data_IF_144002423300
#
_entry.id   IF_144002423300
#
_cell.length_a   1.000
_cell.length_b   1.000
_cell.length_c   1.000
_cell.angle_alpha   90.00
_cell.angle_beta   90.00
_cell.angle_gamma   90.00
#
_symmetry.space_group_name_H-M   'P 1'
#
loop_
_entity.id
_entity.type
_entity.pdbx_description
1 polymer ?
#
# COMPACT_ATOMS: atom_id res chain seq x y z
N UNK A 1 -32.71 -38.16 27.29
CA UNK A 1 -31.07 -38.57 27.24
C UNK A 1 -30.17 -37.53 27.44
N UNK A 2 -30.88 -36.21 27.88
CA UNK A 2 -29.96 -35.12 28.10
C UNK A 2 -29.80 -34.62 29.45
N UNK A 3 -30.46 -35.44 30.26
CA UNK A 3 -30.23 -34.98 31.65
C UNK A 3 -29.28 -35.21 32.53
N UNK A 4 -28.78 -36.95 31.89
CA UNK A 4 -27.47 -37.58 32.70
C UNK A 4 -25.84 -36.99 32.38
N UNK A 5 -25.83 -35.86 31.80
CA UNK A 5 -24.57 -35.62 31.09
C UNK A 5 -24.03 -34.29 32.11
N UNK A 6 -24.76 -33.73 32.70
CA UNK A 6 -24.91 -32.77 33.55
C UNK A 6 -23.91 -32.99 35.16
N UNK A 7 -24.23 -33.96 35.46
CA UNK A 7 -23.84 -34.50 37.06
C UNK A 7 -22.48 -35.10 37.04
N UNK A 8 -21.76 -35.42 35.86
CA UNK A 8 -20.52 -36.20 35.91
C UNK A 8 -19.19 -34.99 35.97
N UNK A 9 -19.36 -33.72 35.76
CA UNK A 9 -17.91 -33.03 35.43
C UNK A 9 -18.27 -31.58 36.40
N UNK A 10 -18.87 -31.88 37.58
CA UNK A 10 -19.19 -30.69 38.23
C UNK A 10 -18.18 -30.78 39.60
N UNK A 11 -17.76 -32.05 39.96
CA UNK A 11 -16.71 -32.62 41.23
C UNK A 11 -15.39 -32.01 40.61
N UNK A 12 -14.61 -31.95 40.06
CA UNK A 12 -13.24 -31.81 39.47
C UNK A 12 -12.61 -30.12 39.93
N UNK A 13 -13.35 -29.05 40.08
CA UNK A 13 -13.46 -27.72 40.05
C UNK A 13 -14.30 -26.60 40.94
N UNK A 14 -13.57 -26.66 42.12
CA UNK A 14 -13.96 -25.77 43.21
C UNK A 14 -12.75 -24.71 43.06
N UNK A 15 -13.13 -23.61 42.53
CA UNK A 15 -11.86 -23.07 42.78
C UNK A 15 -12.46 -21.65 44.14
N UNK A 16 -11.45 -22.08 45.00
CA UNK A 16 -11.77 -21.26 46.67
C UNK A 16 -11.37 -19.72 46.41
N UNK A 17 -12.18 -19.03 46.59
CA UNK A 17 -11.36 -17.52 46.72
C UNK A 17 -10.55 -16.98 47.97
N UNK A 18 -9.79 -15.99 47.83
CA UNK A 18 -8.96 -15.78 49.02
C UNK A 18 -9.76 -15.38 50.73
N UNK A 19 -11.31 -15.37 50.32
CA UNK A 19 -11.92 -15.39 51.60
C UNK A 19 -12.81 -17.38 52.27
N UNK A 20 -12.03 -17.94 51.74
CA UNK A 20 -12.09 -19.56 51.89
C UNK A 20 -13.58 -20.12 51.94
N UNK A 21 -14.84 -19.61 51.15
CA UNK A 21 -15.86 -19.13 50.96
C UNK A 21 -16.33 -20.19 49.77
N UNK A 22 -17.19 -21.38 49.52
CA UNK A 22 -17.14 -22.20 48.65
C UNK A 22 -18.65 -21.84 47.82
N UNK A 23 -18.35 -20.84 46.75
CA UNK A 23 -19.33 -19.95 45.98
C UNK A 23 -19.68 -21.24 44.94
N UNK A 24 -21.08 -21.72 44.72
CA UNK A 24 -21.46 -22.63 44.14
C UNK A 24 -21.23 -22.12 42.40
N UNK A 25 -21.15 -23.30 41.39
CA UNK A 25 -20.57 -23.02 39.97
C UNK A 25 -21.72 -22.12 39.29
N UNK A 26 -23.13 -22.22 40.17
CA UNK A 26 -24.45 -21.70 38.96
C UNK A 26 -24.65 -20.83 39.18
N UNK A 27 -23.85 -19.70 40.52
CA UNK A 27 -23.74 -18.41 40.70
C UNK A 27 -22.51 -17.83 39.94
N UNK A 28 -21.29 -18.35 39.63
CA UNK A 28 -20.22 -17.87 38.98
C UNK A 28 -20.81 -18.10 37.23
N UNK A 29 -21.55 -19.22 36.88
CA UNK A 29 -22.22 -19.01 35.24
C UNK A 29 -23.34 -18.14 35.20
N UNK A 30 -24.04 -17.95 36.46
CA UNK A 30 -24.76 -16.56 36.42
C UNK A 30 -24.51 -15.13 36.50
N UNK A 31 -22.89 -14.97 36.92
CA UNK A 31 -22.55 -14.15 37.35
C UNK A 31 -21.45 -13.58 36.06
N UNK A 32 -20.89 -15.13 35.09
CA UNK A 32 -20.44 -14.53 33.37
C UNK A 32 -21.78 -14.25 32.51
N UNK A 33 -22.80 -15.21 32.67
CA UNK A 33 -24.16 -14.64 32.03
C UNK A 33 -24.37 -13.57 31.84
N UNK A 34 -24.36 -12.98 33.04
CA UNK A 34 -24.60 -11.26 33.21
C UNK A 34 -23.65 -10.28 32.70
N UNK A 35 -22.18 -10.59 32.71
CA UNK A 35 -21.43 -10.29 32.60
C UNK A 35 -21.33 -10.37 30.64
N UNK A 36 -21.92 -11.20 30.19
CA UNK A 36 -22.19 -10.88 28.89
C UNK A 36 -23.18 -10.86 28.08
N UNK A 37 -24.75 -10.72 28.70
CA UNK A 37 -25.31 -9.87 28.64
C UNK A 37 -25.37 -8.00 28.48
N UNK A 38 -24.22 -7.55 29.36
CA UNK A 38 -24.61 -6.34 29.41
C UNK A 38 -23.32 -6.10 28.63
N UNK A 39 -22.88 -6.51 27.83
CA UNK A 39 -21.79 -6.26 26.58
C UNK A 39 -21.78 -6.30 24.82
N UNK A 40 -23.26 -6.89 24.89
CA UNK A 40 -23.69 -7.14 23.35
C UNK A 40 -24.39 -5.73 23.20
N UNK A 41 -23.48 -4.84 22.43
CA UNK A 41 -24.27 -3.78 22.03
C UNK A 41 -24.80 -4.45 20.30
N UNK A 42 -26.42 -4.02 20.34
CA UNK A 42 -26.53 -4.27 18.89
C UNK A 42 -26.41 -3.59 17.88
N UNK A 43 -26.06 -4.00 16.50
CA UNK A 43 -26.29 -3.40 15.81
C UNK A 43 -27.62 -2.37 15.16
N UNK A 44 -27.87 -0.97 15.13
CA UNK A 44 -29.00 -0.63 14.42
C UNK A 44 -28.54 0.14 13.06
N UNK A 45 -30.01 -0.20 11.89
CA UNK A 45 -29.55 -0.20 10.64
C UNK A 45 -29.83 1.18 11.02
N UNK A 46 -29.21 1.99 9.58
CA UNK A 46 -28.96 3.32 9.73
C UNK A 46 -30.18 4.04 8.38
N UNK A 47 -30.41 4.97 7.96
CA UNK A 47 -31.28 5.69 6.69
C UNK A 47 -30.62 4.91 5.57
N UNK A 48 -29.66 5.24 5.49
CA UNK A 48 -28.25 4.53 4.20
C UNK A 48 -28.59 3.20 3.52
N UNK A 49 -29.18 2.58 4.50
CA UNK A 49 -29.41 1.07 4.39
C UNK A 49 -27.72 0.23 5.52
N UNK A 50 -26.87 0.67 5.77
CA UNK A 50 -25.73 0.06 6.69
C UNK A 50 -26.20 0.04 8.39
N UNK A 51 -25.19 -0.84 8.89
CA UNK A 51 -25.54 -1.06 10.00
C UNK A 51 -24.43 -0.68 10.80
N UNK A 52 -25.02 -0.17 12.50
CA UNK A 52 -24.09 0.68 12.84
C UNK A 52 -23.93 0.18 14.48
N UNK A 53 -22.93 -0.28 14.58
CA UNK A 53 -23.08 -0.58 16.55
C UNK A 53 -22.38 0.71 17.27
N UNK A 54 -22.61 0.70 18.69
CA UNK A 54 -22.25 1.56 19.82
C UNK A 54 -21.71 0.83 20.19
N UNK A 55 -20.52 1.46 21.24
CA UNK A 55 -19.64 0.54 22.21
C UNK A 55 -19.22 1.62 22.62
N UNK A 56 -19.70 1.63 24.15
CA UNK A 56 -19.01 2.11 25.28
C UNK A 56 -17.54 2.13 25.51
N UNK A 57 -16.59 3.58 25.31
CA UNK A 57 -15.19 3.92 25.37
C UNK A 57 -14.94 3.97 26.60
N UNK A 58 -15.35 5.41 27.04
CA UNK A 58 -14.97 5.67 28.43
C UNK A 58 -15.56 6.76 28.68
N UNK A 59 -15.37 7.24 30.26
CA UNK A 59 -15.92 8.28 30.52
C UNK A 59 -14.92 9.46 30.39
N UNK A 60 -15.39 11.09 30.23
CA UNK A 60 -14.69 12.42 30.16
C UNK A 60 -15.48 13.26 31.26
N UNK A 61 -14.94 14.07 31.81
CA UNK A 61 -15.43 15.03 32.89
C UNK A 61 -15.21 16.11 31.74
N UNK A 62 -16.45 16.99 31.44
CA UNK A 62 -16.20 17.73 30.26
C UNK A 62 -16.76 18.84 31.44
N UNK A 63 -15.78 20.28 31.42
CA UNK A 63 -16.35 21.24 32.48
C UNK A 63 -17.23 22.51 31.16
N UNK A 64 -18.24 22.29 31.87
CA UNK A 64 -19.51 23.40 31.37
C UNK A 64 -18.70 25.05 31.49
N UNK A 65 -19.43 25.63 31.20
CA UNK A 65 -19.05 27.37 31.12
C UNK A 65 -19.41 27.86 32.59
N UNK A 66 -20.20 27.41 33.26
CA UNK A 66 -20.69 27.17 34.83
C UNK A 66 -19.78 26.94 35.53
N UNK A 67 -18.66 26.31 35.34
CA UNK A 67 -17.66 25.79 36.26
C UNK A 67 -17.83 24.28 36.87
N UNK A 68 -19.38 23.70 36.67
CA UNK A 68 -19.61 22.51 37.12
C UNK A 68 -19.30 21.32 35.77
N UNK A 69 -18.67 20.26 36.59
CA UNK A 69 -18.33 19.18 35.86
C UNK A 69 -18.87 17.98 35.32
N UNK A 70 -19.59 17.57 34.07
CA UNK A 70 -20.90 17.15 33.73
C UNK A 70 -19.74 15.24 33.13
N UNK A 71 -20.09 14.53 33.46
CA UNK A 71 -19.36 13.30 33.10
C UNK A 71 -20.22 12.93 31.52
N UNK A 72 -19.46 12.89 30.66
CA UNK A 72 -19.81 12.27 29.39
C UNK A 72 -19.53 10.71 28.71
N UNK A 73 -20.36 10.24 28.60
CA UNK A 73 -19.73 8.81 28.37
C UNK A 73 -19.38 8.88 26.82
N UNK A 74 -18.56 8.44 26.10
CA UNK A 74 -18.07 8.47 24.77
C UNK A 74 -18.43 6.58 24.44
N UNK A 75 -18.81 6.75 23.28
CA UNK A 75 -18.59 5.85 22.59
C UNK A 75 -18.14 5.92 21.10
N UNK A 76 -17.56 4.42 21.04
CA UNK A 76 -16.76 3.95 19.60
C UNK A 76 -17.89 3.62 18.35
N UNK A 77 -18.07 4.07 17.47
CA UNK A 77 -18.89 3.61 16.32
C UNK A 77 -18.44 2.21 15.21
N UNK A 78 -18.90 1.40 14.98
CA UNK A 78 -18.69 0.42 14.10
C UNK A 78 -19.50 0.48 13.20
N UNK A 79 -19.13 0.57 11.66
CA UNK A 79 -20.38 0.42 10.62
C UNK A 79 -19.97 -0.66 9.65
N UNK A 80 -20.92 -0.96 8.86
CA UNK A 80 -20.73 -2.11 7.76
C UNK A 80 -21.74 -1.84 6.97
N UNK A 81 -21.50 -1.63 5.88
CA UNK A 81 -22.38 -0.97 4.81
C UNK A 81 -23.10 -2.24 3.90
N UNK A 82 -22.83 -3.67 4.17
CA UNK A 82 -23.52 -4.73 3.74
C UNK A 82 -25.08 -4.14 4.32
N UNK A 83 -26.83 -4.21 3.89
CA UNK A 83 -27.90 -4.32 4.49
C UNK A 83 -28.10 -5.74 4.42
N UNK A 84 -27.74 -6.68 4.57
CA UNK A 84 -28.41 -7.33 4.96
C UNK A 84 -28.18 -7.96 6.31
N UNK A 85 -28.61 -9.28 6.67
CA UNK A 85 -28.92 -9.57 8.15
C UNK A 85 -27.07 -10.18 8.30
N UNK A 86 -26.57 -10.48 7.23
CA UNK A 86 -24.87 -10.68 7.61
C UNK A 86 -24.01 -9.81 8.03
N UNK A 87 -24.39 -8.65 7.33
CA UNK A 87 -23.46 -6.96 7.61
C UNK A 87 -24.12 -6.83 8.81
N UNK A 88 -25.35 -6.96 9.56
CA UNK A 88 -25.39 -6.65 10.55
C UNK A 88 -24.70 -7.90 12.27
N UNK A 89 -24.81 -8.97 11.54
CA UNK A 89 -23.84 -10.29 12.15
C UNK A 89 -22.21 -9.24 12.43
N UNK A 90 -21.67 -9.01 10.92
CA UNK A 90 -20.79 -8.52 10.68
C UNK A 90 -20.17 -7.16 11.80
N UNK A 91 -20.69 -5.86 11.87
CA UNK A 91 -20.91 -5.29 12.85
C UNK A 91 -20.83 -5.37 14.13
N UNK A 92 -21.51 -6.52 14.55
CA UNK A 92 -21.87 -6.94 15.54
C UNK A 92 -20.86 -7.26 16.45
N UNK A 93 -19.84 -8.66 15.16
CA UNK A 93 -18.61 -9.14 15.82
C UNK A 93 -17.47 -8.40 16.02
N UNK A 94 -17.16 -7.69 14.88
CA UNK A 94 -16.09 -6.34 14.82
C UNK A 94 -16.65 -5.66 16.43
N UNK A 95 -17.68 -5.19 16.43
CA UNK A 95 -17.38 -4.17 17.86
C UNK A 95 -17.53 -4.97 19.29
N UNK A 96 -18.13 -6.56 19.12
CA UNK A 96 -17.81 -7.82 20.50
C UNK A 96 -16.47 -7.62 20.25
N UNK A 97 -15.41 -8.03 19.12
CA UNK A 97 -14.07 -8.23 18.91
C UNK A 97 -12.99 -6.89 19.79
N UNK A 98 -13.93 -5.69 19.31
CA UNK A 98 -12.89 -4.72 19.90
C UNK A 98 -13.31 -4.01 21.45
N UNK A 99 -14.27 -4.59 21.98
CA UNK A 99 -14.81 -4.70 23.48
C UNK A 99 -14.20 -5.51 24.57
N UNK A 100 -14.09 -6.38 23.80
CA UNK A 100 -13.28 -7.84 24.66
C UNK A 100 -11.55 -7.38 24.64
N UNK A 101 -11.38 -7.30 23.54
CA UNK A 101 -9.76 -6.66 23.31
C UNK A 101 -9.35 -5.81 24.41
N UNK A 102 -11.00 -4.60 24.36
CA UNK A 102 -10.48 -3.46 25.55
C UNK A 102 -10.73 -3.94 26.83
N UNK A 103 -11.32 -5.07 27.38
CA UNK A 103 -11.41 -5.39 28.60
C UNK A 103 -10.55 -6.55 28.87
N UNK A 104 -9.78 -7.33 27.96
CA UNK A 104 -9.29 -8.45 28.24
C UNK A 104 -7.83 -7.83 28.73
N UNK A 105 -7.71 -6.34 29.23
CA UNK A 105 -6.64 -5.69 29.49
C UNK A 105 -5.23 -6.54 29.35
N UNK A 106 -5.37 -6.69 27.75
CA UNK A 106 -3.31 -6.65 27.54
C UNK A 106 -3.31 -5.51 27.74
N UNK A 107 -2.32 -5.80 29.26
CA UNK A 107 -1.07 -4.76 29.45
C UNK A 107 -0.22 -4.27 28.56
N UNK A 108 -0.54 -3.52 27.47
CA UNK A 108 0.17 -2.77 26.27
C UNK A 108 0.88 -1.94 26.73
N UNK A 109 0.56 -1.50 28.01
CA UNK A 109 0.84 -0.60 29.26
C UNK A 109 2.69 -1.04 29.09
N UNK A 110 3.28 -2.06 29.49
CA UNK A 110 4.41 -2.65 29.73
C UNK A 110 5.43 -2.86 28.85
N UNK A 111 5.09 -3.18 27.23
CA UNK A 111 5.88 -3.86 26.42
C UNK A 111 6.22 -2.22 25.89
N UNK A 112 7.57 -3.02 25.36
CA UNK A 112 8.45 -1.56 24.46
C UNK A 112 7.44 -1.40 23.31
N UNK A 113 8.24 -0.02 22.39
CA UNK A 113 8.09 -0.11 20.97
C UNK A 113 8.32 -0.89 20.00
N UNK A 114 9.50 -1.21 20.79
CA UNK A 114 9.98 -2.34 19.76
C UNK A 114 9.27 -3.50 19.79
N UNK A 115 8.94 -4.10 21.06
CA UNK A 115 7.99 -5.14 20.48
C UNK A 115 6.96 -4.72 20.27
N UNK A 116 6.24 -4.05 20.41
CA UNK A 116 4.61 -3.75 19.68
C UNK A 116 5.31 -3.31 18.53
N UNK A 117 6.33 -3.51 17.53
CA UNK A 117 6.81 -3.43 16.24
C UNK A 117 6.81 -4.55 15.39
N UNK A 118 7.28 -5.52 16.66
CA UNK A 118 8.16 -6.63 16.13
C UNK A 118 6.43 -7.63 16.53
N UNK A 119 5.45 -7.89 16.85
CA UNK A 119 3.96 -8.30 16.93
C UNK A 119 3.48 -7.48 15.39
N UNK A 120 3.57 -6.28 15.51
CA UNK A 120 2.72 -5.64 14.37
C UNK A 120 3.02 -6.41 13.11
N UNK A 121 4.29 -6.36 13.07
CA UNK A 121 4.59 -6.78 11.74
C UNK A 121 4.57 -8.51 11.74
N UNK A 122 4.79 -9.54 13.06
CA UNK A 122 4.39 -10.62 12.71
C UNK A 122 2.66 -10.67 12.13
N UNK A 123 1.54 -9.90 13.06
CA UNK A 123 0.34 -10.07 12.51
C UNK A 123 -0.04 -9.81 11.12
N UNK A 124 0.80 -8.82 10.40
CA UNK A 124 0.63 -8.64 8.95
C UNK A 124 1.58 -9.62 8.38
N UNK A 125 2.29 -10.37 8.74
CA UNK A 125 3.57 -11.69 8.20
C UNK A 125 2.61 -12.45 6.74
N UNK A 126 1.18 -12.57 6.66
CA UNK A 126 0.96 -13.69 5.90
C UNK A 126 -0.05 -12.82 5.18
N UNK A 127 -0.17 -11.40 5.21
CA UNK A 127 -1.41 -10.50 4.80
C UNK A 127 -0.23 -9.63 3.50
N UNK A 128 0.81 -9.05 4.26
CA UNK A 128 1.43 -8.50 3.46
C UNK A 128 2.36 -9.07 2.48
N UNK A 129 2.35 -8.17 1.57
CA UNK A 129 3.64 -8.54 0.83
C UNK A 129 5.26 -8.60 1.51
N UNK A 130 5.68 -9.83 0.88
CA UNK A 130 6.93 -9.88 1.60
C UNK A 130 7.71 -9.17 1.68
N UNK A 131 8.05 -8.23 0.73
CA UNK A 131 9.11 -7.35 0.46
C UNK A 131 8.44 -5.72 1.28
N UNK A 132 7.31 -5.76 1.59
CA UNK A 132 7.10 -4.88 2.50
C UNK A 132 7.04 -5.78 4.21
N UNK A 133 7.49 -6.64 4.13
CA UNK A 133 7.36 -7.28 5.90
C UNK A 133 9.08 -6.45 6.04
N UNK A 134 9.91 -7.14 4.94
CA UNK A 134 11.18 -7.23 4.69
C UNK A 134 11.61 -5.54 5.10
N UNK A 135 10.70 -4.09 4.52
CA UNK A 135 10.89 -3.11 4.75
C UNK A 135 10.93 -3.21 6.12
N UNK A 136 9.50 -3.46 6.71
CA UNK A 136 9.27 -3.31 8.36
C UNK A 136 10.67 -3.53 8.69
N UNK A 137 10.29 -5.01 9.10
CA UNK A 137 11.55 -5.14 9.69
C UNK A 137 12.81 -4.52 9.96
N UNK A 138 13.43 -4.24 8.33
CA UNK A 138 14.43 -2.82 8.81
C UNK A 138 13.91 -1.48 9.00
N UNK A 139 13.38 -1.10 8.95
CA UNK A 139 13.15 0.36 10.15
C UNK A 139 12.79 -0.23 10.87
N UNK A 140 12.04 -1.18 11.59
CA UNK A 140 12.15 -1.79 12.89
C UNK A 140 13.52 -1.69 13.77
N UNK A 141 14.54 -1.90 12.46
CA UNK A 141 16.39 -2.44 12.89
C UNK A 141 16.92 -1.29 13.50
N UNK A 142 16.63 0.01 12.06
CA UNK A 142 17.46 0.86 11.68
C UNK A 142 16.88 2.55 12.04
N UNK A 143 15.64 2.43 12.43
CA UNK A 143 14.88 4.13 12.68
C UNK A 143 14.54 4.02 14.39
N UNK A 144 14.23 5.49 14.73
CA UNK A 144 13.95 5.43 15.98
C UNK A 144 14.55 4.92 17.06
N UNK A 145 15.71 4.76 17.01
CA UNK A 145 16.93 3.72 18.08
C UNK A 145 16.35 4.63 19.37
N UNK A 146 16.24 6.06 19.80
CA UNK A 146 15.54 6.67 20.58
C UNK A 146 14.11 5.94 21.62
N UNK A 147 13.23 5.62 20.82
CA UNK A 147 11.76 5.21 20.76
C UNK A 147 11.97 3.70 21.23
N UNK A 148 12.45 2.96 20.46
CA UNK A 148 12.64 1.69 20.10
C UNK A 148 12.61 1.10 21.41
N UNK A 149 13.37 1.34 22.50
CA UNK A 149 13.52 0.65 24.18
C UNK A 149 12.23 1.03 24.80
N UNK A 150 11.89 2.36 24.50
CA UNK A 150 10.80 2.74 25.47
C UNK A 150 9.62 2.52 25.22
N UNK A 151 8.66 2.16 26.52
CA UNK A 151 7.26 1.39 26.99
C UNK A 151 6.70 2.59 26.29
N UNK A 152 5.51 2.34 25.95
CA UNK A 152 4.65 2.44 25.25
C UNK A 152 3.69 3.47 25.81
N UNK A 153 3.54 3.01 27.06
CA UNK A 153 2.74 4.50 28.27
C UNK A 153 3.86 5.44 28.51
N UNK A 154 5.08 5.35 27.99
CA UNK A 154 5.98 6.92 28.68
C UNK A 154 6.00 7.55 27.08
N UNK A 155 6.10 7.32 26.13
CA UNK A 155 6.09 7.92 24.76
C UNK A 155 5.01 8.69 24.53
N UNK A 156 5.35 10.31 24.37
CA UNK A 156 5.18 11.12 24.13
C UNK A 156 5.06 12.14 23.10
N UNK A 157 3.89 12.55 22.76
CA UNK A 157 4.15 13.29 21.16
C UNK A 157 5.72 14.03 21.26
N UNK A 158 6.08 14.93 21.77
CA UNK A 158 7.32 15.64 22.12
C UNK A 158 8.33 14.63 21.99
N UNK A 159 8.35 13.44 22.76
CA UNK A 159 9.46 12.43 22.34
C UNK A 159 9.57 12.11 20.47
N UNK A 160 8.19 11.68 19.75
CA UNK A 160 7.96 11.41 18.91
C UNK A 160 8.39 12.29 17.69
N UNK A 161 7.91 13.82 18.16
CA UNK A 161 8.56 14.97 17.01
C UNK A 161 10.35 15.18 17.07
N UNK A 162 10.92 14.99 18.09
CA UNK A 162 11.83 15.11 18.29
C UNK A 162 12.79 13.88 17.40
N UNK A 163 12.33 12.52 18.03
CA UNK A 163 12.97 11.27 16.76
C UNK A 163 13.07 11.84 15.51
N UNK A 164 11.29 11.85 14.98
CA UNK A 164 11.43 12.51 13.74
C UNK A 164 12.01 13.40 12.68
N UNK A 165 12.32 14.30 14.10
CA UNK A 165 13.67 15.60 13.50
C UNK A 165 15.18 15.15 13.65
N UNK A 166 15.01 14.08 14.53
CA UNK A 166 16.39 13.33 14.28
C UNK A 166 17.04 12.55 13.15
N UNK A 167 15.82 11.78 12.56
CA UNK A 167 15.31 10.86 11.62
C UNK A 167 16.00 12.23 10.09
N UNK A 168 14.97 13.08 9.93
CA UNK A 168 14.89 14.26 9.42
C UNK A 168 16.17 14.54 9.02
N UNK A 169 17.41 14.66 9.82
CA UNK A 169 18.45 15.36 9.54
C UNK A 169 19.60 14.70 8.58
N UNK A 170 19.27 13.26 8.23
CA UNK A 170 20.17 12.71 7.61
C UNK A 170 19.26 11.92 6.39
N UNK A 171 17.99 11.88 6.09
CA UNK A 171 17.16 11.30 5.55
C UNK A 171 15.94 12.43 4.53
N UNK A 172 15.87 11.66 3.57
CA UNK A 172 14.86 11.97 2.62
C UNK A 172 13.53 12.65 3.39
N UNK A 173 12.85 13.39 2.84
CA UNK A 173 11.34 13.69 3.38
C UNK A 173 10.28 12.61 3.27
N UNK A 174 10.99 11.97 2.03
CA UNK A 174 9.54 11.05 2.01
C UNK A 174 10.20 9.36 2.58
N UNK A 175 11.59 9.04 2.80
CA UNK A 175 11.71 8.39 3.84
C UNK A 175 11.59 8.55 5.32
N UNK A 176 11.22 9.66 6.00
CA UNK A 176 10.98 9.98 7.11
C UNK A 176 9.33 10.02 7.08
N UNK A 177 8.51 9.96 6.13
CA UNK A 177 7.43 10.05 6.05
C UNK A 177 6.70 8.91 6.27
N UNK A 178 7.23 7.71 5.43
CA UNK A 178 7.32 6.54 5.65
C UNK A 178 7.96 5.67 6.89
N UNK A 179 8.71 6.57 7.72
CA UNK A 179 8.92 5.97 9.16
C UNK A 179 7.97 6.63 10.05
N UNK A 180 7.56 7.62 10.02
CA UNK A 180 6.38 7.52 10.58
C UNK A 180 4.65 7.09 10.18
N UNK A 181 4.99 6.70 9.28
CA UNK A 181 3.65 6.32 8.80
C UNK A 181 3.59 4.92 9.44
N UNK A 182 4.57 4.01 9.25
CA UNK A 182 4.57 3.02 10.02
C UNK A 182 4.56 2.91 11.44
N UNK A 183 5.28 3.81 11.96
CA UNK A 183 5.06 4.22 13.47
C UNK A 183 3.51 4.68 13.90
N UNK A 184 3.07 4.95 13.01
CA UNK A 184 1.44 6.02 13.65
C UNK A 184 0.66 4.69 13.46
N UNK A 185 0.94 3.49 12.62
CA UNK A 185 0.15 2.47 12.06
C UNK A 185 0.13 1.55 13.46
N UNK A 186 1.43 1.78 13.87
CA UNK A 186 1.94 0.51 15.19
C UNK A 186 1.27 1.38 16.65
N UNK A 187 1.41 2.40 16.86
CA UNK A 187 0.46 3.08 17.53
C UNK A 187 -1.17 3.32 17.37
N UNK A 188 -1.46 3.50 16.36
CA UNK A 188 -3.10 3.32 16.13
C UNK A 188 -3.03 2.06 16.83
N UNK A 189 -2.78 0.93 16.93
CA UNK A 189 -2.89 -0.37 17.27
C UNK A 189 -2.78 -0.53 18.72
N UNK A 190 -1.74 -0.28 19.35
CA UNK A 190 -0.98 -0.25 20.58
C UNK A 190 -1.29 0.88 21.66
N UNK A 191 -1.62 2.38 21.18
CA UNK A 191 -1.91 3.25 22.00
C UNK A 191 -2.69 4.42 21.07
N UNK A 192 -4.29 3.80 21.03
CA UNK A 192 -5.47 4.33 20.37
C UNK A 192 -5.67 6.04 20.66
N UNK A 193 -5.17 5.69 22.15
CA UNK A 193 -5.56 7.00 23.13
C UNK A 193 -4.38 8.42 22.39
N UNK A 194 -3.29 7.77 21.79
CA UNK A 194 -2.81 8.50 21.09
C UNK A 194 -2.49 9.37 20.17
N UNK A 195 -3.37 10.89 19.99
CA UNK A 195 -3.40 11.75 18.91
C UNK A 195 -2.20 12.22 18.37
N UNK A 196 -1.36 11.73 17.19
CA UNK A 196 -0.21 12.30 16.47
C UNK A 196 -0.17 13.38 15.88
N UNK A 197 -0.03 14.51 16.24
CA UNK A 197 0.08 16.26 15.96
C UNK A 197 1.72 16.24 15.51
N UNK A 198 2.10 14.98 14.78
CA UNK A 198 3.40 15.05 14.28
C UNK A 198 3.95 16.31 13.33
N UNK A 199 4.66 17.45 12.95
CA UNK A 199 5.24 17.73 12.09
C UNK A 199 6.43 17.26 10.72
N UNK A 200 5.58 16.82 10.08
CA UNK A 200 6.25 16.19 9.06
C UNK A 200 7.28 17.14 7.91
N UNK A 201 8.46 17.08 7.05
CA UNK A 201 9.18 17.62 6.15
C UNK A 201 8.52 17.78 5.12
N UNK A 202 8.38 18.98 4.09
CA UNK A 202 7.82 19.06 3.58
C UNK A 202 7.78 18.44 2.38
N UNK A 203 6.59 17.59 1.21
CA UNK A 203 7.01 16.73 0.21
C UNK A 203 7.82 17.56 -1.19
N UNK A 204 8.91 17.10 -1.29
CA UNK A 204 9.86 17.24 -2.21
C UNK A 204 9.31 16.62 -3.43
N UNK A 205 9.14 17.07 -4.93
CA UNK A 205 8.78 16.00 -6.22
C UNK A 205 10.90 16.00 -6.57
N UNK A 206 10.58 15.00 -6.82
CA UNK A 206 12.61 15.07 -7.03
C UNK A 206 11.78 15.13 -9.00
N UNK A 207 12.39 15.52 -9.46
CA UNK A 207 12.77 15.86 -10.99
C UNK A 207 12.58 14.53 -11.22
N UNK A 208 11.98 14.50 -12.30
CA UNK A 208 11.87 13.08 -13.58
C UNK A 208 12.81 12.92 -14.50
N UNK A 209 13.73 12.82 -14.77
CA UNK A 209 14.43 12.18 -16.01
C UNK A 209 13.55 11.47 -16.70
N UNK A 210 13.33 11.66 -18.13
CA UNK A 210 12.75 10.79 -19.56
C UNK A 210 13.71 11.06 -20.19
N UNK A 211 14.71 9.91 -20.39
CA UNK A 211 15.76 9.83 -21.42
C UNK A 211 15.27 9.90 -23.17
N UNK A 212 15.25 10.60 -23.87
CA UNK A 212 15.62 10.93 -25.15
C UNK A 212 15.34 9.61 -26.17
N UNK A 213 14.59 9.53 -27.67
CA UNK A 213 14.74 8.49 -28.16
C UNK A 213 16.55 8.45 -28.50
N UNK A 214 17.20 9.18 -28.65
CA UNK A 214 18.71 8.87 -29.05
C UNK A 214 19.22 8.39 -28.36
N UNK A 215 18.98 8.56 -27.12
CA UNK A 215 19.63 8.15 -25.37
C UNK A 215 19.36 6.95 -25.83
N UNK A 216 18.10 6.03 -26.26
CA UNK A 216 17.53 4.85 -26.07
C UNK A 216 18.32 4.04 -27.17
N UNK A 217 17.99 4.60 -28.48
CA UNK A 217 19.05 4.20 -29.37
C UNK A 217 20.38 4.06 -28.95
N UNK A 218 21.01 4.76 -28.42
CA UNK A 218 22.21 4.48 -28.36
C UNK A 218 22.50 3.31 -27.08
N UNK A 219 21.48 3.24 -26.11
CA UNK A 219 21.35 2.13 -24.72
C UNK A 219 21.12 0.98 -25.63
N UNK A 220 20.30 0.92 -26.44
CA UNK A 220 19.89 -0.36 -27.03
C UNK A 220 21.01 -0.98 -27.97
N UNK A 221 21.80 0.04 -28.70
CA UNK A 221 22.95 -0.34 -29.52
C UNK A 221 24.14 -1.35 -28.69
N UNK A 222 24.74 -0.59 -27.55
CA UNK A 222 25.37 -0.86 -26.42
C UNK A 222 25.63 -2.22 -25.93
N UNK A 223 24.03 -2.17 -25.46
CA UNK A 223 23.40 -4.21 -24.87
C UNK A 223 23.01 -4.70 -25.99
N UNK A 224 23.49 -4.49 -27.15
CA UNK A 224 23.07 -5.59 -27.87
C UNK A 224 23.85 -7.13 -27.80
N UNK A 225 23.01 -8.16 -28.07
CA UNK A 225 23.80 -9.17 -27.60
C UNK A 225 24.33 -9.58 -26.23
N UNK A 226 24.06 -9.02 -24.83
CA UNK A 226 24.35 -8.66 -23.80
C UNK A 226 23.08 -8.94 -22.94
N UNK A 227 23.19 -9.70 -22.09
CA UNK A 227 22.15 -10.09 -20.90
C UNK A 227 21.02 -9.31 -20.36
N UNK A 228 21.06 -7.67 -20.45
CA UNK A 228 20.61 -6.69 -20.42
C UNK A 228 19.96 -6.48 -21.34
N UNK A 229 20.06 -6.53 -22.47
CA UNK A 229 19.35 -6.40 -23.90
C UNK A 229 18.00 -6.61 -23.50
N UNK A 230 17.54 -8.17 -23.50
CA UNK A 230 15.76 -8.29 -23.16
C UNK A 230 15.70 -7.41 -21.92
N UNK A 231 16.22 -7.17 -20.87
CA UNK A 231 15.29 -6.39 -19.83
C UNK A 231 15.12 -5.16 -20.54
N UNK A 232 15.96 -4.40 -20.91
CA UNK A 232 15.59 -2.83 -21.72
C UNK A 232 14.77 -3.04 -22.70
N UNK A 233 15.04 -3.97 -23.48
CA UNK A 233 13.52 -4.03 -24.59
C UNK A 233 12.38 -3.93 -23.91
N UNK A 234 12.26 -5.04 -22.72
CA UNK A 234 10.97 -5.32 -22.28
C UNK A 234 10.42 -3.77 -21.80
N UNK A 235 11.07 -3.29 -20.53
CA UNK A 235 11.22 -2.28 -20.16
C UNK A 235 10.87 -0.69 -20.64
N UNK A 236 11.61 -1.07 -22.24
CA UNK A 236 11.14 0.43 -23.30
C UNK A 236 9.82 0.37 -24.04
N UNK A 237 9.24 -0.74 -24.60
CA UNK A 237 8.76 -1.12 -25.32
C UNK A 237 7.31 -1.81 -24.78
N UNK A 238 7.22 -2.17 -23.81
CA UNK A 238 6.11 -3.28 -23.12
C UNK A 238 5.91 -2.72 -21.21
N UNK A 239 6.58 -1.55 -21.05
CA UNK A 239 6.10 -0.66 -20.01
C UNK A 239 6.48 -1.82 -18.52
N UNK A 240 7.09 -2.78 -19.02
CA UNK A 240 7.28 -3.86 -17.56
C UNK A 240 7.78 -3.21 -16.60
N UNK A 241 7.60 -3.61 -15.40
CA UNK A 241 8.42 -3.68 -14.01
C UNK A 241 9.59 -4.66 -14.08
N UNK A 242 10.97 -4.07 -13.55
CA UNK A 242 12.15 -4.58 -13.14
C UNK A 242 11.65 -6.44 -12.63
N UNK A 243 11.09 -6.14 -11.68
CA UNK A 243 10.57 -7.54 -10.90
C UNK A 243 9.71 -8.46 -11.84
N UNK A 244 8.55 -7.62 -12.36
CA UNK A 244 7.72 -8.57 -13.94
C UNK A 244 8.67 -9.71 -14.83
N UNK A 245 9.65 -8.46 -15.20
CA UNK A 245 10.72 -9.12 -16.16
C UNK A 245 11.41 -10.18 -16.21
N UNK A 246 11.90 -10.16 -14.43
CA UNK A 246 12.76 -11.21 -13.56
C UNK A 246 11.91 -12.25 -13.69
N UNK A 247 10.50 -11.88 -13.54
CA UNK A 247 9.87 -13.48 -12.79
C UNK A 247 9.00 -13.63 -14.34
N UNK A 248 9.63 -13.33 -15.51
CA UNK A 248 8.63 -14.04 -16.86
C UNK A 248 9.43 -15.38 -17.58
N UNK A 249 8.42 -15.87 -17.81
CA UNK A 249 8.65 -17.38 -18.23
C UNK A 249 8.32 -17.74 -19.98
N UNK A 250 8.87 -18.23 -20.59
CA UNK A 250 8.10 -18.96 -21.81
C UNK A 250 7.05 -18.93 -22.04
N UNK A 251 6.48 -19.45 -20.87
CA UNK A 251 5.04 -20.00 -21.05
C UNK A 251 3.82 -19.13 -21.02
N UNK A 252 4.39 -17.76 -20.80
CA UNK A 252 3.51 -16.84 -20.31
C UNK A 252 3.87 -15.86 -21.73
N UNK A 253 4.36 -16.08 -22.62
CA UNK A 253 4.10 -16.10 -24.11
C UNK A 253 3.36 -16.53 -25.20
N UNK A 254 2.28 -16.18 -25.76
CA UNK A 254 1.37 -16.99 -26.67
C UNK A 254 1.14 -15.90 -27.40
N UNK A 255 0.89 -16.30 -28.56
CA UNK A 255 0.59 -15.65 -30.06
C UNK A 255 0.70 -14.08 -29.82
N UNK A 256 2.74 -14.04 -29.93
CA UNK A 256 2.55 -12.46 -29.70
C UNK A 256 2.64 -11.47 -28.38
N UNK A 257 1.77 -12.18 -27.76
CA UNK A 257 1.45 -11.50 -26.57
C UNK A 257 1.87 -11.85 -25.44
N UNK A 258 2.34 -11.47 -24.51
CA UNK A 258 3.31 -11.59 -23.25
C UNK A 258 2.03 -11.45 -21.34
N UNK A 259 1.84 -12.50 -21.30
CA UNK A 259 0.94 -12.23 -20.01
C UNK A 259 1.51 -11.64 -18.75
N UNK A 260 1.14 -10.90 -18.16
CA UNK A 260 2.41 -10.67 -16.88
C UNK A 260 1.61 -10.50 -15.70
N UNK A 261 1.68 -11.62 -14.90
CA UNK A 261 0.78 -12.07 -13.80
C UNK A 261 1.56 -12.36 -12.71
N UNK A 262 2.88 -11.94 -12.78
CA UNK A 262 3.83 -12.12 -11.71
C UNK A 262 5.47 -11.37 -11.55
N UNK A 263 5.56 -11.40 -10.35
CA UNK A 263 6.87 -10.48 -10.01
C UNK A 263 7.60 -11.15 -9.08
N UNK A 264 8.71 -10.97 -9.41
CA UNK A 264 10.10 -11.38 -7.97
C UNK A 264 10.38 -10.14 -7.49
N UNK A 265 10.41 -10.56 -6.27
CA UNK A 265 10.74 -10.04 -5.07
C UNK A 265 11.56 -10.21 -4.19
N UNK A 266 12.01 -9.65 -3.06
CA UNK A 266 13.44 -10.08 -2.34
C UNK A 266 12.12 -10.39 -0.97
N UNK A 267 12.54 -10.91 -0.47
CA UNK A 267 11.88 -11.50 1.00
C UNK A 267 12.74 -10.89 2.05
N UNK A 268 12.13 -11.29 3.40
CA UNK A 268 13.02 -10.76 4.75
C UNK A 268 14.25 -11.31 4.75
N UNK A 269 14.28 -12.80 4.15
CA UNK A 269 15.31 -13.72 4.43
C UNK A 269 15.99 -13.64 3.07
N UNK A 270 16.10 -12.49 2.43
CA UNK A 270 16.89 -12.22 1.66
C UNK A 270 16.76 -13.16 0.64
N UNK A 271 15.82 -13.79 -0.03
CA UNK A 271 15.37 -14.96 -0.98
C UNK A 271 14.62 -14.56 -2.25
N UNK A 272 14.64 -14.68 -3.58
CA UNK A 272 13.93 -14.21 -4.71
C UNK A 272 12.81 -14.72 -4.59
N UNK A 273 12.10 -14.38 -4.48
CA UNK A 273 10.34 -15.53 -4.39
C UNK A 273 9.98 -14.95 -5.55
N UNK A 274 9.18 -15.62 -6.24
CA UNK A 274 7.60 -14.86 -7.57
C UNK A 274 6.79 -14.77 -6.83
N UNK A 275 5.69 -13.98 -7.04
CA UNK A 275 4.41 -13.74 -6.22
C UNK A 275 3.46 -13.15 -7.09
N UNK A 276 2.25 -13.20 -7.36
CA UNK A 276 0.95 -12.48 -8.16
C UNK A 276 1.66 -11.41 -7.73
N UNK A 277 1.04 -10.31 -9.13
CA UNK A 277 1.06 -8.85 -8.92
C UNK A 277 0.27 -8.08 -7.74
N UNK A 278 0.76 -7.08 -7.24
CA UNK A 278 0.10 -6.33 -6.28
C UNK A 278 -1.38 -5.50 -6.30
N UNK A 279 -1.77 -5.77 -7.33
CA UNK A 279 -3.07 -5.11 -7.69
C UNK A 279 -3.50 -5.64 -9.04
N UNK A 280 -4.82 -5.93 -9.16
CA UNK A 280 -6.09 -6.36 -10.39
C UNK A 280 -4.99 -5.72 -11.31
N UNK A 281 -4.91 -4.24 -11.52
CA UNK A 281 -4.59 -3.41 -12.75
C UNK A 281 -3.04 -4.27 -13.26
N UNK A 282 -2.20 -4.84 -11.94
CA UNK A 282 -0.59 -5.43 -12.10
C UNK A 282 -0.86 -6.62 -13.41
N UNK A 283 -2.42 -7.68 -13.57
CA UNK A 283 -2.62 -9.07 -14.05
C UNK A 283 -2.99 -8.21 -15.41
N UNK A 284 -2.20 -8.46 -16.54
CA UNK A 284 -2.38 -7.90 -17.91
C UNK A 284 -1.61 -8.20 -19.28
N UNK A 285 -1.97 -8.21 -20.09
CA UNK A 285 -1.62 -8.72 -21.63
C UNK A 285 -0.74 -7.59 -22.38
N UNK A 286 0.26 -7.63 -22.89
CA UNK A 286 1.16 -6.81 -23.77
C UNK A 286 1.64 -7.52 -25.06
N UNK A 287 1.10 -6.78 -25.95
CA UNK A 287 1.89 -7.31 -27.50
C UNK A 287 2.92 -6.42 -27.86
N UNK A 288 4.34 -7.27 -27.70
CA UNK A 288 5.24 -6.62 -28.21
C UNK A 288 5.76 -6.40 -29.94
N UNK A 289 6.81 -5.84 -30.26
CA UNK A 289 6.95 -5.59 -31.50
C UNK A 289 7.98 -6.94 -31.69
N UNK A 290 7.74 -7.18 -32.82
CA UNK A 290 8.00 -8.90 -33.77
C UNK A 290 9.63 -8.72 -33.83
N UNK A 291 10.57 -7.59 -33.46
CA UNK A 291 11.97 -7.65 -33.30
C UNK A 291 12.05 -7.50 -31.77
N UNK A 292 11.51 -7.43 -30.78
CA UNK A 292 11.83 -8.17 -29.46
C UNK A 292 11.50 -9.44 -29.24
N UNK A 293 9.98 -9.97 -29.86
CA UNK A 293 9.49 -11.05 -29.36
C UNK A 293 10.71 -11.99 -29.98
N UNK A 294 11.20 -11.69 -31.44
CA UNK A 294 12.39 -12.94 -31.70
C UNK A 294 13.95 -12.81 -31.34
N UNK A 295 13.99 -12.22 -29.77
CA UNK A 295 14.98 -12.28 -29.18
C UNK A 295 14.35 -12.73 -27.51
N UNK A 296 13.25 -13.08 -27.74
CA UNK A 296 12.68 -13.81 -26.15
C UNK A 296 13.14 -15.18 -26.29
N UNK A 297 13.64 -15.66 -25.33
CA UNK A 297 14.08 -17.58 -24.95
C UNK A 297 12.41 -17.67 -25.29
N UNK A 298 12.88 -19.22 -25.94
CA UNK A 298 11.10 -20.04 -26.14
C UNK A 298 11.50 -21.23 -25.53
N UNK A 299 12.01 -21.47 -24.18
CA UNK A 299 11.94 -22.45 -23.63
C UNK A 299 12.81 -21.64 -21.83
N UNK A 300 11.89 -22.28 -20.87
CA UNK A 300 12.36 -21.70 -19.80
C UNK A 300 12.05 -19.93 -19.04
N UNK A 301 12.74 -19.63 -18.05
CA UNK A 301 13.20 -17.87 -17.74
C UNK A 301 13.44 -17.11 -18.91
N UNK A 302 12.78 -16.24 -19.41
CA UNK A 302 13.26 -14.90 -20.38
C UNK A 302 14.81 -14.13 -19.64
N UNK A 303 15.05 -14.43 -18.85
CA UNK A 303 16.28 -13.75 -18.14
C UNK A 303 16.78 -14.62 -16.87
N UNK A 304 17.94 -14.96 -16.63
CA UNK A 304 18.64 -15.48 -15.71
C UNK A 304 18.94 -14.10 -14.41
N UNK A 305 18.70 -12.90 -14.64
CA UNK A 305 19.09 -11.56 -13.91
C UNK A 305 17.87 -11.55 -13.05
N UNK A 306 18.32 -11.23 -11.49
CA UNK A 306 17.23 -10.70 -10.64
C UNK A 306 17.44 -9.30 -10.64
N UNK A 307 16.25 -8.95 -9.80
CA UNK A 307 16.00 -7.34 -9.81
C UNK A 307 17.28 -6.28 -9.31
N UNK A 308 18.35 -7.22 -8.14
CA UNK A 308 19.12 -6.11 -7.86
C UNK A 308 20.38 -5.73 -9.08
N UNK A 309 20.44 -7.28 -9.75
CA UNK A 309 21.38 -7.04 -10.69
C UNK A 309 21.21 -6.50 -11.91
N UNK A 310 19.94 -6.25 -12.43
CA UNK A 310 19.43 -5.42 -13.27
C UNK A 310 19.68 -4.27 -12.95
N UNK A 311 19.12 -3.30 -11.93
CA UNK A 311 19.68 -1.99 -10.97
C UNK A 311 21.35 -1.79 -11.50
N UNK A 312 22.27 -2.88 -10.85
CA UNK A 312 23.56 -2.70 -10.56
C UNK A 312 24.27 -2.29 -11.92
N UNK A 313 24.08 -3.18 -13.00
CA UNK A 313 24.35 -3.36 -14.19
C UNK A 313 23.78 -2.10 -14.73
N UNK A 314 22.82 -1.87 -15.19
CA UNK A 314 22.06 -0.88 -15.61
C UNK A 314 22.62 0.68 -15.33
N UNK A 315 22.76 0.66 -14.21
CA UNK A 315 23.33 2.10 -13.64
C UNK A 315 25.21 2.25 -14.19
N UNK A 316 25.70 1.11 -14.11
CA UNK A 316 27.33 0.70 -15.00
C UNK A 316 27.33 0.78 -16.52
N UNK A 317 26.24 0.32 -17.19
CA UNK A 317 26.19 1.10 -18.19
C UNK A 317 25.67 2.34 -18.83
N UNK A 318 24.88 2.66 -18.07
CA UNK A 318 24.47 4.57 -18.27
C UNK A 318 26.19 5.17 -17.81
N UNK A 319 27.07 4.57 -16.76
CA UNK A 319 28.31 5.31 -16.92
C UNK A 319 29.03 4.86 -17.65
N UNK A 320 29.31 3.69 -18.37
CA UNK A 320 29.68 3.57 -19.71
C UNK A 320 29.38 4.07 -21.04
N UNK A 321 28.47 4.21 -21.24
CA UNK A 321 27.97 4.97 -22.25
C UNK A 321 28.05 6.34 -22.31
N UNK A 322 28.22 6.96 -21.23
CA UNK A 322 28.29 8.29 -21.26
C UNK A 322 26.51 8.82 -20.88
N UNK A 323 25.44 8.22 -20.91
CA UNK A 323 24.63 8.78 -20.77
C UNK A 323 24.41 9.20 -19.43
N UNK A 324 23.21 10.25 -19.24
CA UNK A 324 23.09 10.98 -17.55
C UNK A 324 21.89 9.94 -17.22
N UNK A 325 22.43 9.74 -15.84
CA UNK A 325 21.83 8.87 -14.93
C UNK A 325 20.29 8.82 -14.66
N UNK A 326 19.98 7.52 -15.36
CA UNK A 326 18.04 7.59 -14.91
C UNK A 326 17.91 6.01 -14.46
N UNK A 327 16.98 5.83 -13.40
CA UNK A 327 16.54 4.33 -13.39
C UNK A 327 16.26 3.53 -14.27
N UNK A 328 16.55 2.56 -13.95
CA UNK A 328 15.83 1.34 -14.90
C UNK A 328 14.06 1.49 -15.01
N UNK A 329 13.82 2.08 -13.96
CA UNK A 329 12.09 2.19 -13.77
C UNK A 329 11.96 3.54 -15.04
N UNK A 330 12.19 4.12 -14.75
CA UNK A 330 12.27 5.48 -16.25
C UNK A 330 12.31 4.84 -17.44
N UNK A 331 12.92 3.76 -18.04
CA UNK A 331 12.28 2.97 -19.19
C UNK A 331 11.06 3.04 -19.27
N UNK A 332 10.59 2.66 -18.26
CA UNK A 332 8.69 2.80 -18.51
C UNK A 332 8.34 4.04 -18.32
N UNK A 333 8.52 4.95 -17.65
CA UNK A 333 8.12 6.28 -18.15
C UNK A 333 8.31 6.35 -19.59
N UNK A 334 9.27 6.23 -20.18
CA UNK A 334 9.53 6.85 -21.42
C UNK A 334 8.70 5.98 -22.48
N UNK A 335 8.60 4.60 -22.22
CA UNK A 335 7.61 4.00 -23.11
C UNK A 335 6.27 5.12 -23.07
N UNK A 336 5.79 4.77 -21.61
CA UNK A 336 4.40 5.97 -21.68
C UNK A 336 4.22 7.46 -22.09
N UNK A 337 5.55 7.47 -22.24
CA UNK A 337 5.59 9.14 -22.71
C UNK A 337 5.90 8.99 -24.37
N UNK A 338 6.40 8.39 -25.03
CA UNK A 338 6.32 8.03 -26.19
C UNK A 338 4.87 7.60 -26.69
N UNK A 339 4.06 6.83 -26.19
CA UNK A 339 2.54 6.29 -26.43
C UNK A 339 1.89 7.62 -26.61
N UNK A 340 1.93 8.49 -25.40
CA UNK A 340 1.01 9.58 -25.33
C UNK A 340 1.37 10.73 -26.20
N UNK A 341 2.98 10.91 -26.54
CA UNK A 341 3.38 11.59 -27.73
C UNK A 341 2.56 11.34 -29.40
N UNK A 342 2.75 10.09 -29.39
CA UNK A 342 1.98 9.43 -30.52
C UNK A 342 0.33 9.42 -30.62
N UNK A 343 -0.20 9.80 -29.39
CA UNK A 343 -2.00 10.18 -29.29
C UNK A 343 -2.53 9.16 -28.80
N UNK A 344 -1.67 8.19 -28.25
CA UNK A 344 -2.73 6.59 -27.53
C UNK A 344 -3.79 7.07 -26.44
N UNK A 345 -4.42 7.11 -26.47
CA UNK A 345 -5.28 7.42 -25.22
C UNK A 345 -4.86 7.27 -24.22
N UNK A 346 -4.82 7.72 -22.78
CA UNK A 346 -4.20 7.34 -21.45
C UNK A 346 -4.86 6.06 -20.62
N UNK A 347 -5.90 5.62 -21.26
CA UNK A 347 -6.72 4.74 -20.99
C UNK A 347 -5.87 3.06 -21.03
N UNK A 348 -5.68 3.15 -22.40
CA UNK A 348 -4.96 2.18 -23.03
C UNK A 348 -3.08 1.91 -22.43
N UNK A 349 -2.57 3.22 -22.52
CA UNK A 349 -1.65 3.74 -21.51
C UNK A 349 -1.57 3.04 -20.42
N UNK A 350 -2.27 3.37 -19.38
CA UNK A 350 -2.55 2.99 -18.07
C UNK A 350 -3.17 0.81 -18.01
N UNK A 351 -3.49 0.91 -18.79
CA UNK A 351 -4.39 -0.84 -19.28
C UNK A 351 -2.66 -1.54 -19.65
N UNK A 352 -1.98 -1.07 -20.43
CA UNK A 352 -0.95 -1.58 -21.23
C UNK A 352 0.59 -1.78 -20.44
N UNK A 353 0.15 -0.23 -19.03
CA UNK A 353 1.30 -0.16 -18.63
C UNK A 353 0.98 -1.29 -16.72
N UNK A 354 0.05 -1.06 -16.49
CA UNK A 354 -0.96 -1.85 -15.34
C UNK A 354 -0.98 -0.24 -13.92
N UNK A 355 -1.44 0.80 -14.83
CA UNK A 355 -1.47 1.49 -13.56
C UNK A 355 -2.63 1.49 -12.97
N UNK A 356 -3.17 1.52 -12.02
CA UNK A 356 -4.39 1.51 -11.27
C UNK A 356 -5.06 3.21 -11.34
N UNK A 357 -4.32 4.10 -11.52
CA UNK A 357 -4.75 5.79 -11.47
C UNK A 357 -3.90 6.61 -12.79
N UNK A 358 -4.36 7.37 -12.94
CA UNK A 358 -4.35 8.35 -13.85
C UNK A 358 -3.36 9.29 -13.31
N UNK A 359 -3.02 9.28 -12.01
CA UNK A 359 -2.09 10.47 -11.40
C UNK A 359 -0.70 10.38 -11.53
N UNK A 360 -0.23 9.05 -11.69
CA UNK A 360 1.05 8.67 -11.82
C UNK A 360 1.31 9.18 -13.66
N UNK A 361 0.41 8.75 -14.19
CA UNK A 361 0.58 9.03 -15.99
C UNK A 361 0.64 10.69 -15.92
N UNK A 362 -0.53 11.20 -15.70
CA UNK A 362 -0.12 12.86 -15.70
C UNK A 362 0.95 13.62 -15.05
N UNK A 363 1.54 12.96 -13.86
CA UNK A 363 2.93 13.25 -12.82
C UNK A 363 4.21 12.90 -14.12
N UNK A 364 4.14 12.25 -15.02
CA UNK A 364 4.87 11.52 -16.02
C UNK A 364 5.33 12.53 -16.94
N UNK A 365 3.62 12.64 -17.34
CA UNK A 365 3.09 13.49 -18.88
C UNK A 365 3.79 14.77 -19.20
N UNK A 366 3.34 15.44 -17.37
CA UNK A 366 3.71 16.71 -17.42
C UNK A 366 5.71 17.08 -17.76
N UNK A 367 6.17 16.50 -17.50
CA UNK A 367 7.69 16.63 -17.97
C UNK A 367 7.76 16.68 -19.16
N UNK A 368 7.28 15.49 -20.03
CA UNK A 368 7.02 14.90 -21.59
C UNK A 368 6.61 16.98 -22.41
N UNK A 369 5.69 16.79 -21.99
CA UNK A 369 4.82 18.22 -22.43
C UNK A 369 5.45 18.92 -22.77
N UNK A 370 6.57 19.45 -22.33
CA UNK A 370 7.01 20.99 -22.19
C UNK A 370 8.03 21.07 -23.35
N UNK A 371 8.36 19.75 -23.70
CA UNK A 371 9.14 19.46 -25.11
C UNK A 371 8.83 19.60 -26.68
N UNK A 372 7.29 19.67 -26.22
CA UNK A 372 6.16 19.07 -27.33
C UNK A 372 4.96 20.11 -27.17
N UNK A 373 4.96 21.04 -26.87
CA UNK A 373 3.70 22.25 -26.12
C UNK A 373 3.89 23.02 -27.78
N UNK A 374 4.68 23.24 -28.10
CA UNK A 374 4.84 23.77 -29.58
C UNK A 374 4.50 23.25 -30.79
N UNK A 375 4.49 21.86 -30.60
CA UNK A 375 4.32 21.30 -31.91
C UNK A 375 2.72 20.70 -31.52
N UNK A 376 2.33 20.91 -30.39
CA UNK A 376 0.91 20.49 -30.37
C UNK A 376 -0.18 21.95 -30.52
N UNK A 377 0.75 22.76 -30.00
CA UNK A 377 -0.23 23.99 -30.37
C UNK A 377 -0.47 24.28 -31.74
N UNK A 378 0.93 23.98 -32.59
CA UNK A 378 0.50 24.20 -34.06
C UNK A 378 -0.14 23.49 -34.20
N UNK A 379 -0.33 21.85 -34.04
CA UNK A 379 -1.39 21.42 -34.33
C UNK A 379 -3.00 21.69 -34.39
N UNK A 380 -2.92 22.24 -32.88
CA UNK A 380 -3.95 22.82 -32.48
C UNK A 380 -4.58 23.87 -33.75
N UNK A 381 -3.68 24.71 -33.69
CA UNK A 381 -3.72 26.17 -34.62
C UNK A 381 -4.01 25.67 -35.95
N UNK A 382 -3.54 24.97 -36.81
CA UNK A 382 -3.88 24.02 -38.19
C UNK A 382 -5.35 23.55 -38.04
N UNK A 383 -5.50 23.29 -37.66
CA UNK A 383 -7.36 22.39 -37.17
C UNK A 383 -8.17 23.76 -37.49
N UNK A 384 -7.81 24.80 -36.56
CA UNK A 384 -8.86 25.50 -36.19
C UNK A 384 -8.58 26.79 -37.29
N UNK A 385 -7.59 26.92 -38.27
CA UNK A 385 -7.24 27.89 -39.51
C UNK A 385 -7.92 27.21 -40.72
N UNK A 386 -7.89 25.22 -40.31
CA UNK A 386 -8.53 25.48 -41.90
C UNK A 386 -9.89 24.82 -41.16
N UNK A 387 -10.44 24.64 -40.17
CA UNK A 387 -11.96 24.75 -39.94
C UNK A 387 -12.74 26.76 -40.55
N UNK A 388 -12.04 27.50 -39.92
CA UNK A 388 -12.12 28.86 -40.73
C UNK A 388 -12.11 29.25 -42.00
N UNK A 389 -11.35 28.30 -42.67
CA UNK A 389 -11.02 28.87 -44.29
C UNK A 389 -12.44 27.98 -44.65
N UNK A 390 -12.62 26.53 -44.29
CA UNK A 390 -14.00 25.72 -44.82
C UNK A 390 -14.92 26.80 -44.30
N UNK A 391 -15.03 27.28 -43.27
CA UNK A 391 -16.58 27.83 -43.31
C UNK A 391 -16.38 29.81 -43.77
N UNK A 392 -14.96 30.31 -44.46
CA UNK A 392 -15.36 31.08 -45.38
C UNK A 392 -15.62 30.70 -46.70
N UNK A 393 -15.54 29.37 -47.03
CA UNK A 393 -15.91 28.92 -48.48
C UNK A 393 -17.50 28.68 -48.67
N UNK A 394 -17.99 27.93 -47.45
CA UNK A 394 -19.18 27.93 -47.78
C UNK A 394 -20.16 29.05 -47.34
N UNK A 395 -19.50 30.26 -46.63
CA UNK A 395 -20.77 31.70 -46.97
C UNK A 395 -20.34 32.15 -48.33
N UNK A 396 -19.07 32.48 -49.11
CA UNK A 396 -18.89 32.41 -50.55
C UNK A 396 -19.76 31.42 -51.65
N UNK A 397 -19.79 30.73 -51.26
CA UNK A 397 -21.27 29.64 -51.94
C UNK A 397 -22.26 30.16 -51.82
N UNK A 398 -22.55 30.91 -50.89
CA UNK A 398 -23.91 30.90 -50.34
C UNK A 398 -24.48 32.34 -51.11
N UNK A 399 -23.48 32.99 -51.57
CA UNK A 399 -23.69 34.50 -51.72
C UNK A 399 -24.02 34.50 -52.93
#
# INVERSE_FOLDING_TARGET
MLQHFSQKYCIIFGTVTQAGTLVPCWLLFLYQKRKEDDFMATAKKLPSGSWRCLVYSHTENIRQKDGTVKKKRIYESFTCDDPTARGKRKCEQIAAEWAANKDAGVTVENITLGVAYDRYIESKNKTLSPATIREYKRQRERNLPTLMPLKLKDITCDMIQIAINEEASGKSPKTVRNIHGLLSAVLGVYRPDLQLNTTLPKKVRPELYIPSDEEIKKLIEYVKNDEMEIPILLAAFGPMRRGEICALDSSDIKDGVVHVSKSMVLDSERNWVIKSPKSYSGDRYIRFPDFVLSKLSKNGRITSLNPSMITDRFRDILKRTGIPHFRFHDLRHYCASVQHTIGIPDAYIMQRGGWGSDRVLKEVYRHAMVDKTSDMDARANDYFENMQHGMQHEIKKAQ
#
